data_IF_660035388072
#
_entry.id   IF_660035388072
#
_cell.length_a   1.000
_cell.length_b   1.000
_cell.length_c   1.000
_cell.angle_alpha   90.00
_cell.angle_beta   90.00
_cell.angle_gamma   90.00
#
_symmetry.space_group_name_H-M   'P 1'
#
loop_
_entity.id
_entity.type
_entity.pdbx_description
1 polymer ?
#
# COMPACT_ATOMS: atom_id res chain seq x y z
N UNK A 1 61.68 14.95 13.38
CA UNK A 1 60.74 14.69 12.68
C UNK A 1 59.74 13.48 12.24
N UNK A 2 58.34 13.38 12.64
CA UNK A 2 57.68 12.56 12.35
C UNK A 2 57.05 12.76 10.84
N UNK A 3 56.79 11.66 10.02
CA UNK A 3 56.40 11.88 8.66
C UNK A 3 54.91 11.74 8.99
N UNK A 4 54.44 12.43 7.71
CA UNK A 4 52.59 12.56 7.97
C UNK A 4 51.70 11.58 7.34
N UNK A 5 51.14 11.48 8.30
CA UNK A 5 49.64 10.28 8.05
C UNK A 5 49.64 10.26 6.78
N UNK A 6 49.65 9.17 6.40
CA UNK A 6 48.93 8.20 4.91
C UNK A 6 47.29 8.95 5.14
N UNK A 7 46.89 9.87 4.52
CA UNK A 7 45.61 9.87 4.54
C UNK A 7 44.62 8.93 3.62
N UNK A 8 44.07 8.37 5.05
CA UNK A 8 43.16 7.19 5.24
C UNK A 8 41.65 7.62 4.37
N UNK A 9 41.48 6.86 2.94
CA UNK A 9 40.53 7.09 2.29
C UNK A 9 39.16 6.14 2.12
N UNK A 10 37.64 6.89 2.37
CA UNK A 10 36.97 5.57 1.73
C UNK A 10 36.13 5.82 0.57
N UNK A 11 36.20 4.35 -0.09
CA UNK A 11 35.78 4.54 -1.53
C UNK A 11 33.85 4.59 -1.09
N UNK A 12 33.82 4.68 -2.09
CA UNK A 12 32.19 5.39 -2.07
C UNK A 12 31.40 4.32 -2.68
N UNK A 13 30.68 3.77 -1.81
CA UNK A 13 29.38 3.06 -2.42
C UNK A 13 28.79 2.79 -3.23
N UNK A 14 28.09 3.75 -4.06
CA UNK A 14 27.59 4.38 -5.06
C UNK A 14 28.04 4.71 -6.47
N UNK A 15 29.21 5.64 -6.38
CA UNK A 15 30.23 5.75 -7.54
C UNK A 15 31.54 5.42 -7.54
N UNK A 16 32.46 4.32 -6.80
CA UNK A 16 33.44 4.54 -6.56
C UNK A 16 34.20 5.55 -6.36
N UNK A 17 33.90 6.51 -6.52
CA UNK A 17 34.55 7.72 -5.74
C UNK A 17 35.87 7.59 -4.68
N UNK A 18 37.21 8.16 -4.57
CA UNK A 18 37.82 7.96 -2.97
C UNK A 18 37.24 9.47 -2.71
N UNK A 19 37.04 9.44 -1.13
CA UNK A 19 36.76 10.69 -0.80
C UNK A 19 38.05 10.10 0.99
N UNK A 20 38.00 11.67 1.33
CA UNK A 20 38.94 11.51 2.54
C UNK A 20 37.78 10.85 3.64
N UNK A 21 38.93 10.14 4.79
CA UNK A 21 38.17 9.75 6.14
C UNK A 21 37.62 10.73 6.81
N UNK A 22 36.29 10.81 7.48
CA UNK A 22 35.49 11.69 7.90
C UNK A 22 34.84 12.28 7.36
N UNK A 23 34.45 12.39 6.06
CA UNK A 23 33.39 13.10 5.15
C UNK A 23 32.28 12.63 5.35
N UNK A 24 31.15 13.24 5.70
CA UNK A 24 29.43 12.52 6.28
C UNK A 24 28.59 12.24 4.37
N UNK A 25 29.36 13.07 3.79
CA UNK A 25 29.46 12.69 1.99
C UNK A 25 30.05 12.58 0.89
N UNK A 26 29.60 12.32 0.11
CA UNK A 26 30.74 12.01 -1.15
C UNK A 26 30.44 13.09 -1.85
N UNK A 27 31.85 13.76 -2.24
CA UNK A 27 32.03 15.12 -3.08
C UNK A 27 31.39 14.61 -4.40
N UNK A 28 31.45 13.72 -5.06
CA UNK A 28 31.24 13.40 -6.86
C UNK A 28 29.88 13.41 -6.45
N UNK A 29 29.16 12.52 -5.99
CA UNK A 29 27.87 12.33 -5.79
C UNK A 29 26.84 12.52 -4.92
N UNK A 30 26.88 13.08 -3.83
CA UNK A 30 26.66 13.11 -3.02
C UNK A 30 25.79 12.58 -1.18
N UNK A 31 26.44 10.97 -2.03
CA UNK A 31 25.96 9.66 -1.02
C UNK A 31 26.76 10.02 0.76
N UNK A 32 26.07 9.50 1.24
CA UNK A 32 26.45 9.43 2.77
C UNK A 32 27.42 8.62 2.91
N UNK A 33 28.54 9.07 4.08
CA UNK A 33 29.47 7.69 3.98
C UNK A 33 30.13 7.33 5.53
N UNK A 34 29.03 7.78 6.17
CA UNK A 34 28.96 6.71 7.63
C UNK A 34 28.29 7.36 8.69
N UNK A 35 27.50 7.06 9.55
CA UNK A 35 27.81 6.88 10.85
C UNK A 35 26.13 6.07 11.05
N UNK A 36 26.01 4.73 11.09
CA UNK A 36 24.98 4.13 11.63
C UNK A 36 25.26 3.94 13.49
N UNK A 37 25.00 5.00 13.90
CA UNK A 37 24.39 4.51 15.22
C UNK A 37 23.50 5.51 16.14
N UNK A 38 22.50 4.87 16.67
CA UNK A 38 21.45 5.10 17.07
C UNK A 38 20.66 6.35 17.25
N UNK A 39 19.37 6.24 16.91
CA UNK A 39 18.30 7.66 16.94
C UNK A 39 18.10 8.82 16.62
N UNK A 40 17.02 8.78 16.38
CA UNK A 40 16.15 10.31 16.02
C UNK A 40 16.16 10.72 14.53
N UNK A 41 15.73 10.58 13.50
CA UNK A 41 14.65 11.35 12.80
C UNK A 41 14.56 10.16 12.05
N UNK A 42 13.43 9.99 11.82
CA UNK A 42 12.21 9.66 10.41
C UNK A 42 11.88 10.93 10.22
N UNK A 43 12.34 11.34 8.98
CA UNK A 43 11.92 12.43 7.78
C UNK A 43 12.54 11.87 6.66
N UNK A 44 12.65 11.47 5.62
CA UNK A 44 11.84 12.01 4.63
C UNK A 44 12.32 13.39 3.85
N UNK A 45 12.95 12.82 2.36
CA UNK A 45 13.21 13.26 1.54
C UNK A 45 13.90 12.56 0.46
N UNK A 46 13.34 11.72 -0.64
CA UNK A 46 13.61 11.83 -1.70
C UNK A 46 14.61 10.64 -2.56
N UNK A 47 14.23 10.26 -3.64
CA UNK A 47 14.81 9.25 -4.50
C UNK A 47 15.00 7.53 -3.89
N UNK A 48 14.07 7.10 -4.13
CA UNK A 48 13.81 5.70 -4.98
C UNK A 48 14.31 4.83 -4.45
N UNK A 49 13.18 4.20 -4.02
CA UNK A 49 13.21 2.48 -3.35
C UNK A 49 12.91 2.29 -2.36
N UNK A 50 11.73 1.76 -1.81
CA UNK A 50 11.12 0.58 -1.47
C UNK A 50 12.05 -0.06 -1.05
N UNK A 51 12.97 -0.64 0.20
CA UNK A 51 13.57 -1.46 0.34
C UNK A 51 13.01 -2.41 -0.40
N UNK A 52 13.87 -3.48 -1.02
CA UNK A 52 13.19 -4.78 -1.83
C UNK A 52 13.75 -5.55 -0.57
N UNK A 53 12.25 -6.13 -0.11
CA UNK A 53 11.82 -7.36 1.01
C UNK A 53 12.62 -8.19 -0.30
N UNK A 54 14.31 -8.02 0.13
CA UNK A 54 14.54 -9.46 -0.83
C UNK A 54 14.30 -10.72 0.12
N UNK A 55 13.30 -10.68 1.16
CA UNK A 55 12.55 -12.11 2.09
C UNK A 55 11.62 -12.73 0.49
N UNK A 56 12.10 -14.02 0.58
CA UNK A 56 11.46 -14.43 -0.14
C UNK A 56 9.48 -14.31 0.29
N UNK A 57 8.42 -15.08 -0.29
CA UNK A 57 6.68 -14.15 -0.08
C UNK A 57 6.97 -15.09 1.64
N UNK A 58 7.97 -15.02 2.57
CA UNK A 58 7.77 -16.39 3.54
C UNK A 58 6.64 -15.71 4.63
N UNK A 59 6.46 -14.27 5.03
CA UNK A 59 5.17 -13.77 5.86
C UNK A 59 4.15 -13.17 5.73
N UNK A 60 3.43 -14.02 4.59
CA UNK A 60 2.07 -14.01 4.23
C UNK A 60 1.55 -14.96 5.37
N UNK A 61 0.84 -14.83 6.17
CA UNK A 61 -0.10 -15.77 7.13
C UNK A 61 -1.08 -16.44 6.26
N UNK A 62 -1.33 -17.56 6.24
CA UNK A 62 -2.50 -18.36 5.50
C UNK A 62 -3.79 -17.86 6.15
N UNK A 63 -3.81 -16.73 5.93
CA UNK A 63 -5.40 -15.84 6.75
C UNK A 63 -6.83 -16.80 5.84
N UNK A 64 -7.50 -17.25 6.81
CA UNK A 64 -8.69 -17.89 6.40
C UNK A 64 -9.74 -16.56 5.84
N UNK A 65 -10.33 -16.87 4.74
CA UNK A 65 -11.33 -16.13 3.94
C UNK A 65 -12.28 -15.55 4.91
N UNK A 66 -12.99 -15.92 5.48
CA UNK A 66 -13.44 -16.00 7.04
C UNK A 66 -13.00 -14.69 7.97
N UNK A 67 -11.44 -14.85 8.27
CA UNK A 67 -10.72 -13.59 8.96
C UNK A 67 -10.78 -12.40 8.01
N UNK A 68 -10.50 -12.19 6.91
CA UNK A 68 -10.52 -11.74 5.80
C UNK A 68 -11.71 -10.91 5.85
N UNK A 69 -12.87 -11.50 5.58
CA UNK A 69 -14.40 -11.16 6.20
C UNK A 69 -13.96 -10.12 7.08
N UNK A 70 -14.06 -10.95 8.60
CA UNK A 70 -14.25 -10.22 9.86
C UNK A 70 -13.63 -9.06 9.94
N UNK A 71 -11.87 -9.03 9.39
CA UNK A 71 -11.10 -7.82 9.22
C UNK A 71 -12.18 -6.56 8.56
N UNK A 72 -12.50 -7.30 7.38
CA UNK A 72 -13.30 -6.05 6.63
C UNK A 72 -14.40 -5.46 7.01
N UNK A 73 -15.38 -5.95 7.55
CA UNK A 73 -16.15 -5.40 8.87
C UNK A 73 -15.58 -4.83 9.80
N UNK A 74 -14.53 -5.36 10.82
CA UNK A 74 -14.45 -4.71 11.61
C UNK A 74 -13.91 -2.94 11.42
N UNK A 75 -12.90 -3.18 10.47
CA UNK A 75 -11.89 -2.07 9.66
C UNK A 75 -12.97 -1.17 8.94
N UNK A 76 -13.89 -1.21 8.72
CA UNK A 76 -15.05 -0.97 7.97
C UNK A 76 -14.59 -0.34 6.51
N UNK A 77 -14.02 -1.38 5.97
CA UNK A 77 -13.35 -1.06 4.57
C UNK A 77 -12.02 -1.08 4.24
N UNK A 78 -11.08 -0.61 5.38
CA UNK A 78 -9.64 0.11 5.08
C UNK A 78 -8.98 -1.22 5.02
N UNK A 79 -8.88 -1.92 5.79
CA UNK A 79 -8.43 -3.42 5.61
C UNK A 79 -7.96 -3.95 3.74
N UNK A 80 -8.86 -3.44 2.91
CA UNK A 80 -8.84 -4.05 1.80
C UNK A 80 -7.74 -3.30 1.04
N UNK A 81 -7.23 -2.31 1.25
CA UNK A 81 -6.26 -1.27 0.53
C UNK A 81 -4.84 -0.74 1.45
N UNK A 82 -5.34 -1.51 2.48
CA UNK A 82 -4.15 -1.47 3.83
C UNK A 82 -3.11 -2.88 3.24
N UNK A 83 -3.77 -3.78 2.77
CA UNK A 83 -3.81 -5.42 2.78
C UNK A 83 -3.01 -5.26 1.07
N UNK A 84 -3.17 -4.57 0.12
CA UNK A 84 -2.81 -4.33 -1.21
C UNK A 84 -1.77 -3.52 -0.57
N UNK A 85 -1.54 -2.16 -0.16
CA UNK A 85 -0.22 -1.46 0.25
C UNK A 85 0.77 -2.33 0.82
N UNK A 86 0.69 -3.25 1.83
CA UNK A 86 1.42 -3.98 2.42
C UNK A 86 1.98 -5.05 1.61
N UNK A 87 1.38 -5.11 0.53
CA UNK A 87 1.77 -6.78 -0.46
C UNK A 87 2.68 -6.19 -1.91
N UNK A 88 2.26 -5.02 -2.04
CA UNK A 88 2.58 -3.92 -2.91
C UNK A 88 3.67 -4.48 -3.92
N UNK A 89 4.94 -4.60 -2.63
CA UNK A 89 6.56 -5.17 -3.35
C UNK A 89 6.45 -6.50 -3.73
N UNK A 90 5.30 -7.61 -2.99
CA UNK A 90 4.93 -8.65 -3.78
C UNK A 90 4.77 -8.95 -5.26
N UNK A 91 3.39 -8.44 -5.38
CA UNK A 91 3.10 -8.20 -6.62
C UNK A 91 4.19 -7.17 -8.05
N UNK A 92 4.81 -6.57 -7.57
CA UNK A 92 5.57 -5.65 -8.70
C UNK A 92 6.85 -6.96 -8.74
N UNK A 93 7.04 -7.81 -8.21
CA UNK A 93 7.70 -8.81 -8.40
C UNK A 93 7.43 -10.09 -9.56
N UNK A 94 5.83 -9.82 -9.70
CA UNK A 94 5.31 -10.94 -10.65
C UNK A 94 5.78 -10.41 -12.04
N UNK A 95 5.69 -11.41 -13.14
CA UNK A 95 6.46 -10.95 -14.07
C UNK A 95 4.86 -10.59 -15.21
N UNK A 96 4.16 -9.44 -14.96
CA UNK A 96 3.50 -9.34 -16.19
C UNK A 96 4.18 -7.67 -16.10
N UNK A 97 3.51 -7.33 -17.44
CA UNK A 97 3.80 -5.64 -18.25
C UNK A 97 3.21 -4.92 -17.36
N UNK A 98 1.90 -5.04 -16.56
CA UNK A 98 1.20 -4.25 -16.10
C UNK A 98 1.72 -4.28 -14.77
N UNK A 99 1.72 -2.82 -14.00
CA UNK A 99 2.40 -3.14 -12.86
C UNK A 99 1.01 -2.10 -12.05
N UNK A 100 0.84 -2.62 -10.51
CA UNK A 100 -0.04 -1.59 -9.71
C UNK A 100 0.27 -0.73 -9.12
N UNK A 101 0.03 0.69 -9.42
CA UNK A 101 0.04 2.10 -9.57
C UNK A 101 0.05 2.15 -7.57
N UNK A 102 0.71 2.53 -7.27
CA UNK A 102 0.77 2.92 -4.96
C UNK A 102 0.05 4.08 -4.98
N UNK A 103 -0.03 4.83 -5.84
CA UNK A 103 -0.61 6.19 -5.60
C UNK A 103 -2.42 5.89 -6.23
N UNK A 104 -2.56 5.17 -6.83
CA UNK A 104 -4.48 4.86 -6.74
C UNK A 104 -4.76 4.18 -5.57
N UNK A 105 -3.74 3.23 -4.68
CA UNK A 105 -4.19 2.75 -3.58
C UNK A 105 -3.97 3.58 -2.22
N UNK A 106 -3.15 4.59 -2.30
CA UNK A 106 -2.84 5.21 -1.80
C UNK A 106 -4.41 6.09 -1.82
N UNK A 107 -5.13 7.01 -3.03
CA UNK A 107 -6.38 7.31 -3.33
C UNK A 107 -7.21 6.67 -2.78
N UNK A 108 -7.85 5.84 -2.78
CA UNK A 108 -8.77 4.49 -2.72
C UNK A 108 -8.93 4.32 -1.06
N UNK A 109 -7.57 4.64 0.16
CA UNK A 109 -7.17 4.64 1.24
C UNK A 109 -8.10 5.93 2.03
N UNK A 110 -7.39 6.86 1.33
CA UNK A 110 -8.09 8.19 1.68
C UNK A 110 -9.49 8.76 1.10
N UNK A 111 -9.57 8.13 0.34
CA UNK A 111 -11.08 8.41 0.13
C UNK A 111 -12.36 7.59 0.94
N UNK A 112 -11.71 6.21 1.12
CA UNK A 112 -12.34 5.62 2.31
C UNK A 112 -12.46 6.22 3.60
N UNK A 113 -11.29 7.03 4.23
CA UNK A 113 -11.19 7.56 5.44
C UNK A 113 -11.81 8.90 5.26
N UNK A 114 -11.90 9.55 4.19
CA UNK A 114 -12.84 11.06 3.85
C UNK A 114 -14.18 10.77 4.05
N UNK A 115 -15.04 9.66 3.44
CA UNK A 115 -16.27 8.50 3.73
C UNK A 115 -16.47 8.50 5.00
N UNK A 116 -16.11 7.85 5.63
CA UNK A 116 -15.92 7.31 7.01
C UNK A 116 -16.09 8.89 7.96
N UNK A 117 -15.08 9.61 7.79
CA UNK A 117 -15.38 11.18 8.57
C UNK A 117 -16.28 11.65 7.96
N UNK A 118 -17.16 12.04 7.24
CA UNK A 118 -18.00 12.70 6.49
C UNK A 118 -19.66 11.60 6.98
N UNK A 119 -19.57 10.63 6.95
CA UNK A 119 -20.47 9.69 7.88
C UNK A 119 -20.63 10.09 9.12
N UNK A 120 -19.56 10.03 9.77
CA UNK A 120 -19.63 10.23 10.99
C UNK A 120 -19.89 11.82 12.09
N UNK A 121 -19.48 12.72 11.25
CA UNK A 121 -19.76 13.83 11.27
C UNK A 121 -21.13 13.90 10.56
N UNK A 122 -21.45 13.69 10.21
CA UNK A 122 -23.26 13.46 9.45
C UNK A 122 -23.96 13.05 10.39
N UNK A 123 -23.44 11.59 11.02
CA UNK A 123 -24.26 11.21 12.78
C UNK A 123 -24.33 11.95 13.61
N UNK A 124 -22.94 13.04 13.58
CA UNK A 124 -23.15 13.75 15.03
C UNK A 124 -23.85 14.73 14.69
N UNK A 125 -24.16 15.41 13.61
CA UNK A 125 -25.19 16.66 13.10
C UNK A 125 -26.24 16.18 13.51
N UNK A 126 -27.15 14.59 13.13
CA UNK A 126 -28.56 14.77 12.98
C UNK A 126 -28.98 14.25 14.49
N UNK A 127 -27.72 13.61 15.55
CA UNK A 127 -27.98 12.80 17.23
C UNK A 127 -27.91 14.35 18.10
N UNK A 128 -27.39 15.60 17.16
CA UNK A 128 -27.40 17.02 18.00
C UNK A 128 -28.75 17.60 17.84
N UNK A 129 -28.99 17.57 16.64
CA UNK A 129 -30.16 18.11 15.74
C UNK A 129 -31.37 17.69 16.40
N UNK A 130 -31.76 16.34 16.97
CA UNK A 130 -32.98 15.81 17.40
C UNK A 130 -32.83 15.98 18.69
N UNK A 131 -31.52 15.94 19.85
CA UNK A 131 -31.37 16.53 21.05
C UNK A 131 -31.72 18.09 21.33
N UNK A 132 -31.29 19.19 20.44
CA UNK A 132 -31.71 20.50 20.16
C UNK A 132 -33.07 20.45 19.82
N UNK A 133 -33.96 19.69 19.11
CA UNK A 133 -35.11 20.39 18.35
C UNK A 133 -35.05 20.81 17.06
N UNK A 134 -33.77 21.03 16.82
CA UNK A 134 -33.31 22.05 15.62
C UNK A 134 -33.61 21.61 14.65
N UNK A 135 -34.73 21.31 13.95
CA UNK A 135 -34.54 20.13 12.58
C UNK A 135 -34.36 20.34 10.92
N UNK A 136 -35.23 21.85 11.20
CA UNK A 136 -35.36 22.23 9.68
C UNK A 136 -34.06 22.45 8.82
N UNK A 137 -33.43 23.39 9.25
CA UNK A 137 -32.09 23.53 8.62
C UNK A 137 -30.81 22.94 8.66
N UNK A 138 -31.15 22.33 9.52
CA UNK A 138 -29.85 21.48 9.93
C UNK A 138 -29.77 19.66 9.04
N UNK A 139 -31.22 19.62 8.88
CA UNK A 139 -31.80 18.02 8.39
C UNK A 139 -31.54 18.26 6.80
N UNK A 140 -31.28 19.61 6.32
CA UNK A 140 -30.78 19.66 4.55
C UNK A 140 -29.37 19.71 4.57
N UNK A 141 -28.48 20.14 5.27
CA UNK A 141 -26.88 20.04 5.34
C UNK A 141 -26.59 18.36 5.53
N UNK A 142 -26.84 17.44 6.93
CA UNK A 142 -26.85 16.13 7.01
C UNK A 142 -26.71 15.47 5.50
N UNK A 143 -28.13 15.76 5.11
CA UNK A 143 -28.72 14.68 4.14
C UNK A 143 -27.54 15.35 2.62
N UNK A 144 -27.02 16.31 2.66
CA UNK A 144 -26.21 16.50 1.55
C UNK A 144 -24.90 16.36 1.70
N UNK A 145 -24.12 15.93 3.15
CA UNK A 145 -23.12 15.58 3.20
C UNK A 145 -22.72 13.73 3.49
N UNK A 146 -24.23 13.23 3.51
CA UNK A 146 -24.66 11.60 3.14
C UNK A 146 -24.22 11.41 2.03
N UNK A 147 -24.78 11.74 1.44
CA UNK A 147 -24.86 12.02 -0.45
C UNK A 147 -23.26 11.81 -0.54
N UNK A 148 -22.63 13.22 -0.09
CA UNK A 148 -20.77 13.52 -0.92
C UNK A 148 -20.36 12.24 0.10
N UNK A 149 -21.26 11.54 0.97
CA UNK A 149 -19.85 10.48 1.71
C UNK A 149 -20.46 9.35 0.23
N UNK A 150 -21.55 8.82 0.46
CA UNK A 150 -21.94 7.89 -0.51
C UNK A 150 -21.00 7.94 -1.85
N UNK A 151 -21.19 9.35 -2.59
CA UNK A 151 -19.96 9.83 -3.60
C UNK A 151 -18.97 9.35 -3.95
N UNK A 152 -18.19 9.96 -2.70
CA UNK A 152 -16.71 9.35 -2.23
C UNK A 152 -16.72 7.87 -1.86
N UNK A 153 -17.45 7.12 -1.30
CA UNK A 153 -17.30 5.80 -1.32
C UNK A 153 -17.56 4.74 -2.60
N UNK A 154 -18.59 5.37 -3.45
CA UNK A 154 -18.65 4.72 -4.04
C UNK A 154 -17.12 4.84 -5.62
N UNK A 155 -16.61 5.78 -5.40
CA UNK A 155 -15.34 6.15 -6.13
C UNK A 155 -14.39 5.52 -5.69
N UNK A 156 -14.36 4.95 -4.29
CA UNK A 156 -13.48 4.11 -3.43
C UNK A 156 -13.43 3.23 -3.93
N UNK A 157 -14.27 2.57 -3.94
CA UNK A 157 -15.31 1.45 -4.34
C UNK A 157 -14.53 0.76 -5.82
N UNK A 158 -14.77 1.78 -6.80
CA UNK A 158 -14.37 1.86 -8.01
C UNK A 158 -13.01 1.55 -8.44
N UNK A 159 -12.38 2.46 -7.31
CA UNK A 159 -10.57 2.38 -7.52
C UNK A 159 -10.16 0.81 -6.99
N UNK A 160 -10.65 0.35 -5.66
CA UNK A 160 -10.40 -0.64 -5.37
C UNK A 160 -11.07 -1.81 -6.35
N UNK A 161 -11.85 -1.64 -7.28
CA UNK A 161 -12.33 -3.23 -7.77
C UNK A 161 -11.33 -2.61 -9.49
N UNK A 162 -11.11 -1.60 -9.64
CA UNK A 162 -9.95 -1.66 -10.81
C UNK A 162 -8.58 -1.62 -10.86
N UNK A 163 -8.13 -1.67 -9.31
CA UNK A 163 -6.94 -2.54 -8.70
C UNK A 163 -7.09 -4.11 -8.67
N UNK A 164 -7.98 -4.61 -8.49
CA UNK A 164 -8.39 -5.70 -8.01
C UNK A 164 -8.54 -6.75 -9.30
N UNK A 165 -9.12 -5.97 -10.20
CA UNK A 165 -9.06 -6.70 -11.69
C UNK A 165 -7.73 -6.42 -12.16
N UNK A 166 -6.71 -5.55 -11.97
CA UNK A 166 -5.41 -5.32 -12.84
C UNK A 166 -4.58 -6.56 -11.69
N UNK A 167 -4.52 -6.75 -10.47
CA UNK A 167 -3.94 -7.76 -10.25
C UNK A 167 -4.55 -8.97 -10.55
N UNK A 168 -5.43 -9.34 -11.29
CA UNK A 168 -6.39 -10.50 -11.51
C UNK A 168 -5.30 -10.81 -13.17
N UNK A 169 -5.34 -9.64 -13.78
CA UNK A 169 -4.51 -9.98 -15.09
C UNK A 169 -3.16 -10.03 -14.98
N UNK A 170 -2.34 -9.34 -13.68
CA UNK A 170 -0.95 -9.57 -13.51
C UNK A 170 -0.74 -11.27 -13.08
N UNK A 171 -1.47 -11.83 -12.20
CA UNK A 171 -1.42 -13.01 -11.81
C UNK A 171 -1.70 -13.98 -13.00
N UNK A 172 -2.56 -13.97 -13.94
CA UNK A 172 -2.45 -14.84 -14.63
C UNK A 172 -1.39 -14.67 -16.00
N UNK A 173 -1.22 -13.39 -15.80
CA UNK A 173 0.35 -13.08 -16.84
C UNK A 173 1.45 -14.31 -16.25
N UNK A 174 1.62 -13.53 -15.45
CA UNK A 174 2.29 -14.83 -14.41
C UNK A 174 2.43 -16.28 -14.38
N UNK A 175 1.25 -16.91 -14.31
CA UNK A 175 1.06 -18.10 -13.99
C UNK A 175 1.16 -18.70 -15.66
N UNK A 176 0.89 -18.00 -16.89
CA UNK A 176 0.58 -17.98 -17.90
C UNK A 176 2.17 -18.41 -18.62
N UNK A 177 3.08 -17.59 -18.07
CA UNK A 177 4.66 -17.66 -18.63
C UNK A 177 5.47 -18.40 -17.96
N UNK A 178 4.63 -19.15 -16.99
CA UNK A 178 5.22 -20.67 -15.76
C UNK A 178 4.47 -21.81 -16.83
N UNK A 179 3.91 -21.49 -17.79
CA UNK A 179 3.12 -22.66 -18.44
C UNK A 179 2.00 -23.48 -17.46
N UNK A 180 1.16 -22.60 -16.67
CA UNK A 180 0.15 -22.78 -15.92
C UNK A 180 -0.97 -22.38 -16.43
N UNK A 181 -1.94 -22.58 -16.02
CA UNK A 181 -3.22 -21.65 -16.31
C UNK A 181 -4.68 -21.54 -14.76
N UNK A 182 -4.71 -20.52 -14.53
CA UNK A 182 -5.76 -20.50 -13.42
C UNK A 182 -6.94 -19.75 -13.98
N UNK A 183 -8.23 -20.45 -13.36
CA UNK A 183 -9.34 -20.22 -13.16
C UNK A 183 -9.96 -18.63 -12.34
N UNK A 184 -9.12 -17.65 -12.34
CA UNK A 184 -9.56 -16.63 -11.68
C UNK A 184 -11.15 -15.71 -12.70
N UNK A 185 -12.28 -16.22 -12.60
CA UNK A 185 -13.26 -15.14 -13.05
C UNK A 185 -12.90 -13.75 -12.63
N UNK A 186 -13.35 -12.71 -13.35
CA UNK A 186 -13.80 -11.57 -13.23
C UNK A 186 -14.74 -10.87 -12.37
N UNK A 187 -15.56 -11.90 -12.58
CA UNK A 187 -16.99 -11.37 -11.72
C UNK A 187 -17.08 -12.03 -9.99
N UNK A 188 -15.97 -13.27 -10.08
CA UNK A 188 -15.95 -13.40 -8.71
C UNK A 188 -14.66 -12.23 -7.84
N UNK A 189 -13.86 -11.67 -8.88
CA UNK A 189 -13.35 -10.41 -8.12
C UNK A 189 -13.51 -9.22 -8.26
N UNK A 190 -14.65 -8.99 -8.92
CA UNK A 190 -15.44 -7.96 -8.15
C UNK A 190 -16.12 -8.15 -6.94
N UNK A 191 -17.46 -9.38 -6.90
CA UNK A 191 -17.82 -9.82 -6.04
C UNK A 191 -17.00 -9.72 -4.35
N UNK A 192 -16.28 -10.31 -4.41
CA UNK A 192 -14.89 -11.00 -3.78
C UNK A 192 -13.90 -10.56 -3.63
N UNK A 193 -13.60 -9.73 -4.43
CA UNK A 193 -12.14 -8.74 -4.62
C UNK A 193 -10.96 -9.29 -3.31
N UNK A 194 -10.55 -9.14 -2.42
CA UNK A 194 -9.57 -9.24 -1.27
C UNK A 194 -9.59 -10.90 -1.66
N UNK A 195 -10.59 -11.32 -1.08
CA UNK A 195 -11.07 -12.63 -0.66
C UNK A 195 -10.55 -13.86 -1.81
N UNK A 196 -11.36 -13.21 -2.93
CA UNK A 196 -11.13 -14.18 -4.06
C UNK A 196 -9.15 -14.55 -4.74
N UNK A 197 -8.61 -13.05 -4.89
CA UNK A 197 -7.35 -12.56 -5.03
C UNK A 197 -6.39 -13.36 -3.70
N UNK A 198 -6.54 -13.42 -2.38
CA UNK A 198 -6.29 -14.34 -1.54
C UNK A 198 -6.13 -15.91 -1.62
N UNK A 199 -7.61 -16.37 -1.91
CA UNK A 199 -7.62 -17.24 -2.50
C UNK A 199 -6.25 -17.78 -3.21
N UNK A 200 -6.66 -17.12 -4.40
CA UNK A 200 -5.56 -17.57 -5.93
C UNK A 200 -4.17 -17.87 -5.50
N UNK A 201 -3.99 -16.23 -4.54
CA UNK A 201 -2.54 -16.60 -4.28
C UNK A 201 -2.35 -17.90 -3.43
N UNK A 202 -3.16 -17.93 -2.91
CA UNK A 202 -2.52 -19.10 -1.64
C UNK A 202 -2.35 -20.55 -2.36
N UNK A 203 -3.47 -20.32 -3.21
CA UNK A 203 -3.27 -21.56 -3.96
C UNK A 203 -2.37 -21.79 -4.86
N UNK A 204 -1.83 -20.68 -5.46
CA UNK A 204 -0.36 -20.85 -5.83
C UNK A 204 1.06 -21.08 -4.96
N UNK A 205 0.77 -20.52 -3.84
CA UNK A 205 1.87 -20.54 -2.79
C UNK A 205 2.21 -22.55 -2.39
N UNK A 206 0.78 -23.14 -2.36
CA UNK A 206 0.72 -24.15 -1.98
C UNK A 206 1.32 -25.00 -3.40
N UNK A 207 1.37 -24.84 -4.63
CA UNK A 207 1.65 -25.56 -5.62
C UNK A 207 3.23 -24.79 -6.25
N UNK A 208 3.77 -24.46 -5.30
CA UNK A 208 5.53 -24.17 -4.86
C UNK A 208 5.41 -22.71 -6.33
N UNK A 209 4.36 -22.23 -6.78
CA UNK A 209 4.89 -21.43 -8.33
C UNK A 209 4.88 -20.04 -7.41
N UNK A 210 5.15 -19.35 -6.74
CA UNK A 210 5.16 -18.25 -5.77
C UNK A 210 6.84 -18.66 -5.07
#
# INVERSE_FOLDING_TARGET
MRPRNLEEYVICPRCRALSPEGSNYCFQCGAALGLLDEFIFSNESDQGGMPALEGPLVDVPELHWFLVLVYNIITLGIYGPVWFLRRLGAFQRLRSERKLNPGLLVASLMFIAAGLMLSFVSGLIEGLSEAQGLTTRIGGLSTALDHLSTFIDILATFLIIHQSLTLRHMIKDHVAAQGGHVAITALWTILFQNINLQHAINGLKRRGRL
#
